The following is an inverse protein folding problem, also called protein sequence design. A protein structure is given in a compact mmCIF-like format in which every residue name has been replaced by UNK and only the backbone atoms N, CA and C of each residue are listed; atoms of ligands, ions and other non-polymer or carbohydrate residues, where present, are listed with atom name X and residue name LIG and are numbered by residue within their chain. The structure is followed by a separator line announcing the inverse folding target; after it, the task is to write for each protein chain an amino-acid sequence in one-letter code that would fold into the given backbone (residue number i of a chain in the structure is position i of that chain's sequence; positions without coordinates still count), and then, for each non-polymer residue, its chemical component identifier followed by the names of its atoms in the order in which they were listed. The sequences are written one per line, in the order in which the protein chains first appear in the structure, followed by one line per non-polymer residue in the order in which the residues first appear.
data_IF_043154651527
#
_entry.id   IF_043154651527
#
_cell.length_a   1.000
_cell.length_b   1.000
_cell.length_c   1.000
_cell.angle_alpha   90.00
_cell.angle_beta   90.00
_cell.angle_gamma   90.00
#
_symmetry.space_group_name_H-M   'P 1'
#
loop_
_entity.id
_entity.type
_entity.pdbx_description
1 polymer ?
#
# COMPACT_ATOMS: atom_id res chain seq x y z
N UNK A 1 4.39 -25.55 -20.68
CA UNK A 1 3.82 -25.20 -19.86
C UNK A 1 4.12 -24.29 -19.81
N UNK A 2 3.09 -23.33 -18.51
CA UNK A 2 2.68 -21.83 -18.59
C UNK A 2 3.44 -21.28 -17.70
N UNK A 3 4.65 -20.51 -16.79
CA UNK A 3 5.07 -20.56 -15.97
C UNK A 3 3.84 -19.97 -15.45
N UNK A 4 3.75 -20.08 -13.81
CA UNK A 4 2.71 -19.28 -12.70
C UNK A 4 3.10 -18.18 -12.77
N UNK A 5 2.45 -17.16 -12.58
CA UNK A 5 2.64 -15.93 -12.50
C UNK A 5 3.44 -15.32 -10.75
N UNK A 6 4.39 -15.22 -11.33
CA UNK A 6 5.22 -14.63 -9.59
C UNK A 6 4.98 -12.63 -9.13
N UNK A 7 3.86 -13.14 -8.32
CA UNK A 7 3.24 -11.58 -8.05
C UNK A 7 4.06 -11.17 -6.37
N UNK A 8 5.08 -10.31 -6.22
CA UNK A 8 5.64 -9.37 -4.76
C UNK A 8 4.64 -9.05 -4.35
N UNK A 9 4.57 -8.80 -2.77
CA UNK A 9 3.29 -8.00 -1.97
C UNK A 9 4.62 -7.76 -1.32
N UNK A 10 4.19 -5.80 -1.36
CA UNK A 10 4.97 -5.03 0.10
C UNK A 10 4.03 -4.52 0.23
N UNK A 11 3.61 -4.62 1.71
CA UNK A 11 2.05 -4.10 2.20
C UNK A 11 2.22 -4.27 3.68
N UNK A 12 1.45 -3.15 4.28
CA UNK A 12 1.51 -2.62 6.17
C UNK A 12 1.17 -4.25 6.94
N UNK A 13 0.01 -4.77 6.39
CA UNK A 13 0.00 -6.29 7.27
C UNK A 13 -0.28 -7.24 6.58
N UNK A 14 -1.16 -8.42 7.48
CA UNK A 14 -1.24 -9.19 7.51
C UNK A 14 -3.27 -9.62 6.44
N UNK A 15 -3.61 -8.20 7.21
CA UNK A 15 -5.18 -8.57 6.53
C UNK A 15 -5.38 -7.72 4.57
N UNK A 16 -3.98 -7.08 4.90
CA UNK A 16 -4.06 -6.33 3.29
C UNK A 16 -3.62 -7.60 2.50
N UNK A 17 -2.63 -8.06 2.62
CA UNK A 17 -2.82 -9.57 1.97
C UNK A 17 -3.60 -9.98 1.30
N UNK A 18 -4.66 -10.91 2.47
CA UNK A 18 -5.65 -11.76 2.17
C UNK A 18 -6.71 -10.99 1.40
N UNK A 19 -6.75 -9.54 1.40
CA UNK A 19 -7.74 -8.64 0.46
C UNK A 19 -7.16 -8.49 -0.89
N UNK A 20 -5.89 -8.57 -1.36
CA UNK A 20 -5.25 -8.18 -2.77
C UNK A 20 -5.35 -9.26 -3.30
N UNK A 21 -5.11 -10.65 -2.39
CA UNK A 21 -5.09 -11.67 -3.07
C UNK A 21 -6.15 -12.26 -3.73
N UNK A 22 -7.41 -11.77 -2.73
CA UNK A 22 -8.91 -11.68 -2.97
C UNK A 22 -9.39 -10.98 -4.23
N UNK A 23 -9.27 -10.09 -3.97
CA UNK A 23 -9.32 -9.32 -5.91
C UNK A 23 -8.74 -9.51 -7.12
N UNK A 24 -6.97 -10.17 -6.91
CA UNK A 24 -6.27 -10.63 -7.64
C UNK A 24 -7.04 -12.21 -8.43
N UNK A 25 -7.11 -12.76 -7.32
CA UNK A 25 -8.20 -13.86 -7.58
C UNK A 25 -9.20 -14.10 -8.48
N UNK A 26 -9.96 -12.70 -8.11
CA UNK A 26 -11.27 -12.37 -9.08
C UNK A 26 -10.80 -11.68 -10.67
N UNK A 27 -9.59 -10.79 -10.89
CA UNK A 27 -9.61 -10.40 -11.64
C UNK A 27 -8.29 -11.18 -12.85
N UNK A 28 -7.62 -12.23 -12.35
CA UNK A 28 -6.85 -12.77 -13.25
C UNK A 28 -7.46 -14.18 -13.30
N UNK A 29 -7.26 -14.78 -14.33
CA UNK A 29 -7.71 -15.39 -14.52
C UNK A 29 -6.53 -16.97 -14.90
N UNK A 30 -4.88 -16.82 -14.85
CA UNK A 30 -4.37 -17.27 -14.81
C UNK A 30 -4.10 -17.86 -13.39
N UNK A 31 -3.49 -19.21 -13.02
CA UNK A 31 -3.43 -19.21 -11.56
C UNK A 31 -1.87 -17.99 -11.59
N UNK A 32 -1.63 -17.87 -10.01
CA UNK A 32 -0.44 -17.17 -9.39
C UNK A 32 0.08 -17.80 -8.38
N UNK A 33 1.68 -17.37 -7.72
CA UNK A 33 1.89 -17.03 -6.74
C UNK A 33 2.10 -15.67 -6.04
N UNK A 34 1.48 -15.44 -4.59
CA UNK A 34 1.70 -13.88 -4.38
C UNK A 34 3.19 -14.16 -3.48
N UNK A 35 3.78 -13.80 -2.88
CA UNK A 35 4.76 -14.02 -2.15
C UNK A 35 4.82 -12.75 -1.25
N UNK A 36 4.66 -12.87 0.13
CA UNK A 36 4.39 -11.26 0.93
C UNK A 36 6.33 -10.58 0.84
N UNK A 37 6.91 -9.80 0.59
CA UNK A 37 8.17 -9.28 0.97
C UNK A 37 7.91 -8.50 2.32
N UNK A 38 7.36 -7.78 2.29
CA UNK A 38 6.91 -7.11 3.40
C UNK A 38 5.90 -6.92 4.34
N UNK A 39 4.88 -6.93 5.37
CA UNK A 39 6.56 -7.45 6.26
C UNK A 39 7.11 -8.67 6.23
N UNK A 40 8.07 -8.63 6.70
CA UNK A 40 8.91 -10.11 6.36
C UNK A 40 8.79 -10.69 8.36
N UNK A 41 8.28 -12.11 7.93
CA UNK A 41 7.90 -12.87 9.12
C UNK A 41 8.88 -12.98 9.37
N UNK A 42 10.56 -13.71 9.07
CA UNK A 42 11.48 -14.24 9.48
C UNK A 42 12.22 -13.43 9.67
N UNK A 43 12.39 -11.83 9.40
CA UNK A 43 13.55 -10.79 9.66
C UNK A 43 12.64 -9.31 9.30
N UNK A 44 11.82 -9.37 11.04
CA UNK A 44 11.01 -8.02 10.84
C UNK A 44 11.50 -6.91 11.21
N UNK A 45 13.00 -6.50 10.85
CA UNK A 45 13.89 -5.45 10.96
C UNK A 45 12.97 -4.15 10.17
N UNK A 46 12.54 -4.19 9.23
CA UNK A 46 11.41 -2.95 8.56
C UNK A 46 10.69 -2.65 9.60
N UNK A 47 9.64 -3.81 10.65
CA UNK A 47 8.69 -3.37 11.26
C UNK A 47 7.17 -3.88 10.27
N UNK A 48 6.27 -3.30 11.00
CA UNK A 48 4.77 -3.56 10.38
C UNK A 48 4.26 -1.87 10.40
N UNK A 49 3.11 -1.92 9.44
CA UNK A 49 2.68 -1.02 8.73
C UNK A 49 2.96 -0.24 7.79
N UNK A 50 2.77 1.14 7.75
CA UNK A 50 2.89 2.14 6.24
C UNK A 50 5.05 2.33 6.82
N UNK A 51 5.13 2.54 8.01
CA UNK A 51 6.44 2.69 8.36
C UNK A 51 7.10 1.53 7.92
N UNK A 52 7.00 0.48 7.80
CA UNK A 52 7.88 -0.77 7.45
C UNK A 52 7.74 -1.08 5.80
N UNK A 53 6.90 -0.39 4.83
CA UNK A 53 6.45 -0.19 3.73
C UNK A 53 7.74 0.57 3.48
N UNK A 54 7.70 1.84 4.05
CA UNK A 54 8.36 2.92 3.49
C UNK A 54 9.86 2.80 3.98
N UNK A 55 10.58 1.89 5.47
CA UNK A 55 11.78 1.15 4.87
C UNK A 55 12.03 -0.16 4.06
N UNK A 56 11.15 -0.44 3.53
CA UNK A 56 11.59 -1.67 2.78
C UNK A 56 12.16 -0.60 1.82
N UNK A 57 10.89 0.30 0.64
CA UNK A 57 11.24 0.76 -0.18
C UNK A 57 12.33 1.48 -0.29
N UNK A 58 12.73 2.02 0.49
CA UNK A 58 14.06 3.01 1.03
C UNK A 58 15.60 2.35 0.86
N UNK A 59 15.41 0.71 1.60
CA UNK A 59 16.43 -0.12 1.77
C UNK A 59 16.24 -1.54 0.35
N UNK A 60 15.61 -1.89 0.10
CA UNK A 60 14.94 -3.22 -0.55
C UNK A 60 14.99 -3.04 -1.95
N UNK A 61 14.83 -2.46 -2.79
CA UNK A 61 14.98 -2.49 -3.92
C UNK A 61 16.61 -2.65 -4.78
N UNK A 62 16.26 -3.89 -4.58
CA UNK A 62 17.26 -4.94 -4.82
C UNK A 62 16.98 -5.92 -6.24
N UNK A 63 17.81 -6.41 -7.04
CA UNK A 63 18.02 -7.24 -8.56
C UNK A 63 16.43 -8.26 -8.01
N UNK A 64 16.31 -8.82 -6.34
CA UNK A 64 15.65 -9.80 -6.53
C UNK A 64 14.14 -9.75 -7.45
N UNK A 65 13.75 -7.90 -7.19
CA UNK A 65 12.37 -8.05 -7.70
C UNK A 65 12.28 -7.79 -9.38
N UNK A 66 13.73 -8.61 -9.78
CA UNK A 66 13.34 -9.11 -11.30
C UNK A 66 13.24 -10.03 -11.52
N UNK A 67 13.17 -11.15 -10.55
CA UNK A 67 12.09 -12.44 -10.23
C UNK A 67 10.78 -12.54 -10.43
N UNK A 68 10.68 -11.72 -10.44
CA UNK A 68 8.55 -11.49 -10.69
C UNK A 68 8.00 -10.78 -11.62
N UNK A 69 6.77 -11.29 -11.44
CA UNK A 69 6.56 -10.50 -12.96
C UNK A 69 5.68 -9.66 -12.63
N UNK A 70 5.02 -9.14 -11.66
CA UNK A 70 4.35 -8.30 -10.66
C UNK A 70 4.78 -7.53 -9.78
N UNK A 71 5.11 -6.76 -9.40
CA UNK A 71 5.38 -5.80 -7.90
C UNK A 71 3.95 -4.98 -7.29
N UNK A 72 3.28 -5.60 -6.47
CA UNK A 72 2.44 -4.29 -5.83
C UNK A 72 3.07 -3.88 -4.32
N UNK A 73 2.98 -2.62 -4.31
CA UNK A 73 3.18 -1.70 -3.34
C UNK A 73 1.88 -1.38 -3.01
N UNK A 74 1.43 -1.86 -1.79
CA UNK A 74 0.68 -1.10 -1.08
C UNK A 74 0.58 -0.66 -0.31
N UNK A 75 -0.21 0.81 0.55
CA UNK A 75 -0.23 1.48 1.16
C UNK A 75 -1.96 2.23 1.24
N UNK A 76 -2.33 2.73 2.46
CA UNK A 76 -3.23 3.07 3.16
C UNK A 76 -3.50 4.40 2.59
N UNK A 77 -4.41 5.30 1.95
CA UNK A 77 -4.64 6.42 1.76
C UNK A 77 -4.43 7.70 2.87
N UNK A 78 -4.92 6.93 4.10
CA UNK A 78 -4.72 7.76 4.94
C UNK A 78 -3.44 8.07 5.43
N UNK A 79 -2.18 7.37 5.07
CA UNK A 79 -1.10 7.56 5.34
C UNK A 79 -0.54 9.19 4.81
N UNK A 80 -1.50 9.83 3.96
CA UNK A 80 -1.21 11.02 3.53
C UNK A 80 -1.10 12.11 4.32
N UNK A 81 -1.94 11.81 5.57
CA UNK A 81 -2.39 12.72 6.63
C UNK A 81 -0.97 12.30 8.26
N UNK A 82 -0.37 11.11 7.85
CA UNK A 82 0.75 11.13 8.97
C UNK A 82 2.02 12.11 8.49
N UNK A 83 3.47 11.88 9.54
CA UNK A 83 3.81 12.57 9.48
C UNK A 83 5.74 11.50 9.63
N UNK A 84 6.48 11.68 8.69
CA UNK A 84 7.85 10.77 9.23
C UNK A 84 8.12 10.61 10.32
N UNK A 85 8.08 11.32 11.26
CA UNK A 85 8.39 11.24 12.65
C UNK A 85 7.53 10.19 13.21
N UNK A 86 6.57 9.75 12.75
CA UNK A 86 5.63 8.36 12.97
C UNK A 86 6.61 7.12 13.07
N UNK A 87 7.45 7.27 12.14
CA UNK A 87 8.45 6.47 12.00
C UNK A 87 9.38 5.72 12.52
N UNK A 88 10.07 6.94 13.34
CA UNK A 88 11.51 7.17 14.61
C UNK A 88 12.11 7.50 13.75
N UNK A 89 13.24 8.01 14.58
CA UNK A 89 14.03 9.39 14.11
C UNK A 89 15.17 8.66 13.21
N UNK A 90 15.14 7.45 12.68
CA UNK A 90 16.42 7.28 11.74
C UNK A 90 15.74 7.94 10.60
N UNK A 91 14.61 7.43 10.28
CA UNK A 91 13.45 8.13 9.09
C UNK A 91 13.47 9.58 8.79
N UNK A 92 13.24 10.29 10.19
CA UNK A 92 13.67 12.08 9.75
C UNK A 92 14.80 12.63 9.30
N UNK A 93 16.22 11.20 9.60
CA UNK A 93 17.38 12.14 8.90
C UNK A 93 17.15 11.44 7.31
N UNK A 94 16.50 10.38 7.32
CA UNK A 94 16.58 10.04 5.72
C UNK A 94 15.71 11.28 4.72
N UNK A 95 14.91 11.71 5.48
CA UNK A 95 13.74 13.00 4.82
C UNK A 95 15.13 13.81 4.27
N UNK A 96 15.76 14.33 5.49
CA UNK A 96 17.13 15.61 5.26
C UNK A 96 17.98 15.16 3.98
N UNK A 97 17.97 13.70 4.14
CA UNK A 97 19.35 13.51 2.99
C UNK A 97 19.11 13.14 1.58
N UNK A 98 17.46 12.56 1.80
CA UNK A 98 17.02 11.91 -0.32
C UNK A 98 15.81 12.60 -0.66
N UNK A 99 15.48 14.17 0.02
CA UNK A 99 14.61 14.85 -0.78
C UNK A 99 13.52 14.22 -0.74
N UNK A 100 12.79 13.28 0.30
CA UNK A 100 11.84 12.65 -0.15
C UNK A 100 10.28 13.83 -0.19
N UNK A 101 9.10 13.41 -1.07
CA UNK A 101 8.25 14.30 -0.99
C UNK A 101 7.58 14.31 0.71
N UNK A 102 6.83 15.46 0.74
CA UNK A 102 6.48 15.53 1.99
C UNK A 102 5.60 14.62 2.42
N UNK A 103 5.22 14.58 3.87
CA UNK A 103 3.93 14.01 4.67
C UNK A 103 4.00 15.20 5.61
N UNK A 104 2.62 15.48 5.64
CA UNK A 104 1.57 15.13 5.29
C UNK A 104 1.09 15.55 3.42
N UNK A 105 0.39 14.76 2.81
CA UNK A 105 0.42 15.60 1.46
C UNK A 105 -1.38 15.49 1.33
N UNK A 106 -2.21 14.93 2.10
CA UNK A 106 -3.43 14.64 2.00
C UNK A 106 -4.05 16.76 1.60
N UNK A 107 -5.24 16.20 0.27
CA UNK A 107 -5.80 17.39 -0.25
C UNK A 107 -7.63 16.86 0.38
N UNK A 108 -8.22 17.73 -0.58
CA UNK A 108 -9.47 18.02 0.19
C UNK A 108 -10.21 16.69 -0.43
N UNK A 109 -11.00 16.22 -0.13
CA UNK A 109 -11.91 14.98 -0.37
C UNK A 109 -13.64 15.17 -0.09
N UNK A 110 -14.18 15.15 -1.23
CA UNK A 110 -14.05 14.52 -2.47
C UNK A 110 -13.46 15.84 -3.61
N UNK A 111 -12.18 14.99 -4.98
CA UNK A 111 -12.04 13.54 -4.83
C UNK A 111 -11.00 13.13 -4.41
N UNK A 112 -11.28 12.23 -3.65
CA UNK A 112 -9.79 11.25 -3.35
C UNK A 112 -9.02 11.17 -4.14
N UNK A 113 -9.03 10.89 -5.31
CA UNK A 113 -7.87 11.05 -6.11
C UNK A 113 -6.56 11.94 -6.13
N UNK A 114 -6.96 13.36 -5.72
CA UNK A 114 -5.76 14.15 -5.69
C UNK A 114 -5.47 13.81 -4.33
N UNK A 115 -5.51 13.29 -3.51
CA UNK A 115 -4.84 12.43 -2.24
C UNK A 115 -4.08 11.54 -3.13
N UNK A 116 -4.62 10.47 -3.34
CA UNK A 116 -3.93 9.35 -4.03
C UNK A 116 -3.01 9.54 -4.76
N UNK A 117 -2.77 10.49 -5.99
CA UNK A 117 -1.88 10.86 -6.72
C UNK A 117 -1.00 11.86 -5.41
N UNK A 118 -0.80 12.74 -4.90
CA UNK A 118 -0.10 13.30 -4.05
C UNK A 118 0.85 12.09 -3.24
N UNK A 119 -0.03 10.78 -2.82
CA UNK A 119 0.63 9.83 -1.77
C UNK A 119 1.42 9.26 -3.06
N UNK A 120 0.88 8.55 -3.74
CA UNK A 120 1.78 7.84 -5.25
C UNK A 120 3.42 8.32 -5.50
N UNK A 121 3.46 9.93 -5.63
CA UNK A 121 4.59 10.46 -5.40
C UNK A 121 4.93 10.52 -4.34
N UNK A 122 4.48 10.65 -3.36
CA UNK A 122 5.38 10.46 -1.93
C UNK A 122 5.95 9.07 -1.81
N UNK A 123 5.53 7.91 -2.52
CA UNK A 123 6.32 6.05 -2.72
C UNK A 123 7.26 6.56 -3.46
N UNK A 124 6.91 7.08 -4.57
CA UNK A 124 7.85 7.29 -5.74
C UNK A 124 9.31 7.77 -5.37
N UNK A 125 8.98 8.72 -4.52
CA UNK A 125 10.22 9.36 -3.80
C UNK A 125 11.10 8.59 -2.96
N UNK A 126 10.30 7.68 -1.95
CA UNK A 126 10.75 6.39 -1.59
C UNK A 126 11.68 5.72 -1.54
N UNK A 127 11.29 5.52 -3.60
CA UNK A 127 12.02 4.54 -4.46
C UNK A 127 13.23 4.82 -5.19
N UNK A 128 13.46 6.22 -4.67
CA UNK A 128 14.57 7.06 -5.27
C UNK A 128 14.83 6.82 -7.00
N UNK A 129 13.55 7.04 -7.65
CA UNK A 129 13.47 6.72 -8.95
C UNK A 129 13.85 5.37 -9.66
N UNK A 130 13.88 4.23 -8.57
CA UNK A 130 14.07 3.07 -9.45
C UNK A 130 12.28 2.54 -9.35
N UNK A 131 12.25 2.08 -10.38
CA UNK A 131 11.16 1.06 -11.03
C UNK A 131 11.21 0.03 -11.26
N UNK A 132 11.19 -1.35 -10.34
CA UNK A 132 10.90 -2.30 -10.76
C UNK A 132 9.90 -2.60 -11.81
N UNK A 133 10.04 -3.50 -12.89
CA UNK A 133 9.41 -3.41 -13.84
C UNK A 133 7.98 -3.79 -13.45
N UNK A 134 6.67 -3.43 -14.12
CA UNK A 134 5.76 -4.05 -13.72
C UNK A 134 5.73 -3.70 -12.69
N UNK A 135 5.89 -2.49 -11.32
CA UNK A 135 5.08 -2.09 -10.37
C UNK A 135 3.69 -1.39 -10.19
N UNK A 136 2.84 -1.99 -8.96
CA UNK A 136 1.11 -1.07 -9.16
C UNK A 136 1.75 -0.51 -7.56
N UNK A 137 1.33 0.69 -7.70
CA UNK A 137 0.82 0.67 -6.36
C UNK A 137 -0.77 0.69 -6.24
N UNK A 138 -0.88 0.27 -5.32
CA UNK A 138 -2.06 -0.36 -4.53
C UNK A 138 -2.59 0.55 -3.56
N UNK A 139 -3.16 1.83 -3.89
CA UNK A 139 -3.53 3.08 -2.74
C UNK A 139 -5.22 2.73 -2.66
N UNK A 140 -5.72 1.91 -1.19
CA UNK A 140 -7.28 1.81 -1.62
C UNK A 140 -7.81 3.24 -0.43
N UNK A 141 -8.94 3.75 -1.23
CA UNK A 141 -9.29 5.00 -0.31
C UNK A 141 -9.58 4.88 1.36
N UNK A 142 -8.73 5.93 1.97
CA UNK A 142 -8.73 5.95 3.33
C UNK A 142 -8.27 4.40 4.10
N UNK A 143 -8.54 3.58 3.38
CA UNK A 143 -8.01 1.44 3.92
C UNK A 143 -8.19 0.65 2.89
N UNK A 144 -7.50 -0.43 3.06
CA UNK A 144 -8.53 -1.83 2.31
C UNK A 144 -9.46 -2.18 2.28
N UNK A 145 -9.79 -1.47 4.08
CA UNK A 145 -11.24 -1.43 4.84
C UNK A 145 -12.77 -0.95 3.59
N UNK A 146 -12.37 0.16 3.02
CA UNK A 146 -13.18 0.43 1.77
C UNK A 146 -13.39 -0.14 0.39
N UNK A 147 -12.64 -1.02 0.58
CA UNK A 147 -12.57 -2.14 -0.51
C UNK A 147 -13.67 -3.45 0.10
N UNK A 148 -13.50 -3.75 0.95
CA UNK A 148 -14.16 -4.34 1.66
C UNK A 148 -15.79 -4.50 2.03
N UNK A 149 -15.61 -3.19 2.17
CA UNK A 149 -17.02 -2.47 2.35
C UNK A 149 -18.10 -2.59 1.53
N UNK A 150 -16.91 -1.99 0.38
CA UNK A 150 -17.77 -1.80 -1.07
C UNK A 150 -18.00 -2.85 -1.99
N UNK A 151 -17.52 -4.40 -1.59
CA UNK A 151 -17.47 -5.25 -1.58
C UNK A 151 -18.92 -6.23 -1.27
N UNK A 152 -18.91 -6.48 -0.12
CA UNK A 152 -19.85 -6.74 0.99
C UNK A 152 -20.99 -6.03 1.16
N UNK A 153 -20.93 -5.15 1.39
CA UNK A 153 -22.32 -4.20 1.82
C UNK A 153 -23.37 -4.14 0.67
N UNK A 154 -24.58 -4.11 0.96
CA UNK A 154 -25.48 -3.69 0.09
C UNK A 154 -25.31 -1.87 -0.53
N UNK A 155 -25.86 -1.56 -1.78
CA UNK A 155 -25.35 0.05 -1.49
C UNK A 155 -26.22 0.75 -1.13
N UNK A 156 -26.98 0.30 -0.44
CA UNK A 156 -27.86 1.38 0.43
C UNK A 156 -27.29 1.47 1.73
N UNK A 157 -26.04 0.78 1.86
CA UNK A 157 -25.30 0.71 3.36
C UNK A 157 -24.67 2.10 3.77
N UNK A 158 -25.65 2.50 4.77
CA UNK A 158 -25.22 3.92 5.35
C UNK A 158 -23.45 4.18 5.48
N UNK A 159 -22.63 3.30 5.44
CA UNK A 159 -21.24 3.08 5.34
C UNK A 159 -20.75 3.09 4.17
N UNK A 160 -21.53 2.52 2.75
CA UNK A 160 -21.08 4.00 1.71
C UNK A 160 -21.18 4.74 1.25
N UNK A 161 -21.58 5.79 2.49
CA UNK A 161 -22.05 7.36 2.21
C UNK A 161 -20.37 8.05 2.17
N UNK A 162 -19.98 8.44 1.43
CA UNK A 162 -18.94 8.99 0.93
C UNK A 162 -17.70 8.31 1.71
N UNK A 163 -17.95 6.99 1.14
CA UNK A 163 -16.97 5.98 2.05
C UNK A 163 -15.71 6.35 1.50
N UNK A 164 -14.90 6.46 0.60
CA UNK A 164 -13.45 6.96 -0.30
C UNK A 164 -12.77 8.59 0.87
N UNK A 165 -13.68 8.85 1.71
CA UNK A 165 -13.18 10.04 1.56
C UNK A 165 -13.92 9.68 3.68
N UNK A 166 -13.54 8.69 3.83
CA UNK A 166 -13.97 7.97 5.65
C UNK A 166 -13.12 7.82 5.92
N UNK A 167 -12.06 8.09 6.96
CA UNK A 167 -11.05 7.95 7.76
C UNK A 167 -11.21 6.42 8.71
N UNK A 168 -12.82 6.76 8.91
CA UNK A 168 -13.14 6.34 10.52
C UNK A 168 -14.03 4.32 9.68
N UNK A 169 -13.84 3.91 8.54
CA UNK A 169 -14.76 3.26 8.20
C UNK A 169 -14.70 1.83 8.38
N UNK A 170 -12.97 1.53 8.37
CA UNK A 170 -12.60 0.41 8.56
C UNK A 170 -12.65 -0.08 10.17
N UNK A 171 -12.67 1.14 11.28
CA UNK A 171 -13.10 0.37 12.49
C UNK A 171 -14.53 0.59 12.52
N UNK A 172 -15.31 0.68 11.69
CA UNK A 172 -16.68 0.92 11.92
C UNK A 172 -17.58 -0.85 11.58
N UNK A 173 -16.33 -1.48 10.20
CA UNK A 173 -16.54 -2.94 9.68
C UNK A 173 -15.95 -3.71 10.95
N UNK A 174 -15.38 -3.73 11.88
CA UNK A 174 -14.84 -4.74 12.96
C UNK A 174 -16.20 -4.55 13.63
N UNK A 175 -16.68 -6.14 14.07
CA UNK A 175 -17.69 -6.71 14.51
C UNK A 175 -17.09 -7.07 15.82
#
# INVERSE_FOLDING_TARGET
MSNELRIALVAEGPTDYVVIEAALRAILQPAFVMLQLQPEDTKPKMGKGWCGVLKWCNERIDPTLFGFDLVIIHVDVDVATKKYANCGSSVENWVNEKSWENLPCNKPCPPVSDTVNALEDVIKSWLGGIKPNHTVFCLPAQSSGTWLASALLPPSDHLLINTECNLTLESRLAL
#
